data_IF_381151489020
#
_entry.id   IF_381151489020
#
_cell.length_a   1.000
_cell.length_b   1.000
_cell.length_c   1.000
_cell.angle_alpha   90.00
_cell.angle_beta   90.00
_cell.angle_gamma   90.00
#
_symmetry.space_group_name_H-M   'P 1'
#
loop_
_entity.id
_entity.type
_entity.pdbx_description
1 polymer ?
#
# COMPACT_ATOMS: atom_id res chain seq x y z
N UNK A 1 -56.53 -83.90 -43.20
CA UNK A 1 -55.23 -83.14 -42.67
C UNK A 1 -54.49 -81.75 -43.92
N UNK A 2 -55.16 -80.86 -43.81
CA UNK A 2 -55.35 -79.80 -44.11
C UNK A 2 -54.67 -78.49 -43.55
N UNK A 3 -53.52 -78.12 -43.99
CA UNK A 3 -52.97 -77.39 -43.23
C UNK A 3 -53.16 -75.90 -44.39
N UNK A 4 -53.43 -74.91 -43.35
CA UNK A 4 -53.45 -73.49 -44.15
C UNK A 4 -52.03 -72.90 -44.55
N UNK A 5 -52.04 -73.27 -45.55
CA UNK A 5 -50.90 -72.07 -46.79
C UNK A 5 -51.26 -70.71 -45.64
N UNK A 6 -49.96 -70.11 -44.96
CA UNK A 6 -49.90 -68.95 -45.41
C UNK A 6 -48.92 -68.25 -46.08
N UNK A 7 -50.10 -67.61 -47.02
CA UNK A 7 -49.12 -66.51 -48.22
C UNK A 7 -49.63 -65.31 -47.25
N UNK A 8 -48.32 -65.05 -46.84
CA UNK A 8 -47.85 -63.57 -46.66
C UNK A 8 -47.64 -62.97 -47.51
N UNK A 9 -49.04 -62.13 -48.72
CA UNK A 9 -48.06 -61.23 -49.52
C UNK A 9 -47.49 -60.60 -48.73
N UNK A 10 -46.35 -60.08 -48.77
CA UNK A 10 -45.01 -58.98 -49.18
C UNK A 10 -45.45 -58.23 -50.10
N UNK A 11 -46.49 -56.94 -49.97
CA UNK A 11 -46.44 -56.08 -50.80
C UNK A 11 -45.61 -55.03 -50.18
N UNK A 12 -44.40 -54.72 -51.46
CA UNK A 12 -43.37 -54.40 -51.34
C UNK A 12 -43.87 -52.20 -51.15
N UNK A 13 -44.59 -52.17 -50.03
CA UNK A 13 -44.33 -50.43 -49.60
C UNK A 13 -44.32 -49.33 -50.50
N UNK A 14 -43.52 -49.62 -51.19
CA UNK A 14 -42.54 -48.31 -52.15
C UNK A 14 -43.27 -48.64 -53.52
N UNK A 15 -44.75 -47.32 -53.68
CA UNK A 15 -45.43 -47.96 -54.78
C UNK A 15 -44.68 -46.26 -55.84
N UNK A 16 -43.99 -45.53 -55.51
CA UNK A 16 -43.01 -44.02 -56.53
C UNK A 16 -41.91 -44.35 -56.48
N UNK A 17 -41.23 -44.00 -57.39
CA UNK A 17 -39.68 -43.60 -57.13
C UNK A 17 -38.95 -42.46 -55.98
N UNK A 18 -39.74 -41.55 -55.98
CA UNK A 18 -39.88 -40.60 -54.99
C UNK A 18 -39.92 -40.69 -53.36
N UNK A 19 -41.11 -42.48 -53.27
CA UNK A 19 -41.45 -43.04 -51.95
C UNK A 19 -40.17 -43.46 -51.76
N UNK A 20 -39.12 -44.23 -52.93
CA UNK A 20 -38.00 -45.04 -52.56
C UNK A 20 -36.92 -43.97 -52.11
N UNK A 21 -36.59 -43.05 -52.64
CA UNK A 21 -35.62 -41.96 -52.38
C UNK A 21 -35.68 -41.38 -50.75
N UNK A 22 -36.95 -41.36 -50.55
CA UNK A 22 -37.57 -40.98 -48.91
C UNK A 22 -36.72 -41.99 -48.34
N UNK A 23 -37.27 -42.96 -48.42
CA UNK A 23 -37.51 -44.38 -47.57
C UNK A 23 -35.59 -44.80 -47.56
N UNK A 24 -34.80 -44.58 -48.32
CA UNK A 24 -33.46 -44.72 -48.53
C UNK A 24 -32.86 -43.65 -47.63
N UNK A 25 -33.73 -42.23 -48.21
CA UNK A 25 -32.89 -40.87 -47.53
C UNK A 25 -32.81 -41.39 -45.77
N UNK A 26 -33.94 -41.50 -45.40
CA UNK A 26 -34.53 -41.97 -43.96
C UNK A 26 -33.75 -42.91 -43.32
N UNK A 27 -33.87 -44.18 -44.07
CA UNK A 27 -32.58 -45.02 -43.24
C UNK A 27 -31.35 -45.13 -43.46
N UNK A 28 -30.48 -43.90 -44.06
CA UNK A 28 -29.38 -43.96 -43.47
C UNK A 28 -29.19 -42.42 -42.49
N UNK A 29 -29.90 -41.36 -43.02
CA UNK A 29 -30.26 -39.96 -41.84
C UNK A 29 -30.76 -40.55 -40.23
N UNK A 30 -31.80 -41.46 -39.90
CA UNK A 30 -32.42 -41.84 -38.95
C UNK A 30 -30.96 -42.43 -37.96
N UNK A 31 -30.20 -43.98 -38.57
CA UNK A 31 -29.19 -44.43 -37.79
C UNK A 31 -27.78 -43.52 -37.58
N UNK A 32 -27.29 -42.02 -38.83
CA UNK A 32 -26.91 -41.43 -38.48
C UNK A 32 -27.12 -40.59 -37.19
N UNK A 33 -27.95 -39.96 -37.30
CA UNK A 33 -28.38 -39.50 -36.53
C UNK A 33 -28.56 -39.74 -35.05
N UNK A 34 -29.25 -40.53 -34.84
CA UNK A 34 -29.11 -41.98 -33.59
C UNK A 34 -27.69 -41.98 -33.15
N UNK A 35 -26.65 -42.04 -34.13
CA UNK A 35 -25.45 -42.53 -33.80
C UNK A 35 -24.32 -41.04 -33.11
N UNK A 36 -25.21 -39.90 -34.07
CA UNK A 36 -24.70 -38.64 -33.76
C UNK A 36 -25.33 -38.15 -31.93
N UNK A 37 -26.27 -38.85 -31.63
CA UNK A 37 -26.87 -38.52 -30.32
C UNK A 37 -26.64 -39.66 -29.18
N UNK A 38 -26.20 -40.57 -29.68
CA UNK A 38 -25.10 -41.43 -28.90
C UNK A 38 -23.89 -41.31 -28.74
N UNK A 39 -23.06 -40.95 -29.66
CA UNK A 39 -21.71 -40.00 -29.54
C UNK A 39 -21.55 -39.07 -28.63
N UNK A 40 -22.94 -38.11 -28.83
CA UNK A 40 -22.93 -36.82 -27.55
C UNK A 40 -23.39 -37.32 -26.73
N UNK A 41 -24.28 -38.28 -26.12
CA UNK A 41 -24.97 -38.78 -24.96
C UNK A 41 -23.41 -39.07 -24.07
N UNK A 42 -22.57 -40.66 -24.45
CA UNK A 42 -21.43 -41.12 -23.95
C UNK A 42 -20.60 -39.96 -24.25
N UNK A 43 -20.41 -38.89 -24.54
CA UNK A 43 -19.28 -37.60 -24.15
C UNK A 43 -19.74 -36.80 -23.23
N UNK A 44 -21.11 -36.64 -23.43
CA UNK A 44 -21.53 -36.00 -21.77
C UNK A 44 -21.67 -36.88 -20.71
N UNK A 45 -21.50 -38.04 -20.54
CA UNK A 45 -21.25 -39.06 -19.49
C UNK A 45 -19.76 -38.59 -18.91
N UNK A 46 -19.82 -38.27 -17.62
CA UNK A 46 -18.66 -38.05 -16.54
C UNK A 46 -17.74 -39.05 -16.98
N UNK A 47 -16.73 -39.08 -17.53
CA UNK A 47 -15.53 -40.48 -17.54
C UNK A 47 -14.99 -40.88 -15.85
N UNK A 48 -15.75 -41.60 -14.95
CA UNK A 48 -14.65 -41.27 -13.79
C UNK A 48 -14.03 -42.74 -14.02
N UNK A 49 -12.94 -42.64 -14.44
CA UNK A 49 -11.77 -43.70 -14.84
C UNK A 49 -10.50 -43.01 -15.34
N UNK A 50 -9.78 -43.72 -15.53
CA UNK A 50 -8.38 -43.22 -16.57
C UNK A 50 -8.25 -42.94 -17.76
N UNK A 51 -8.39 -41.81 -18.17
CA UNK A 51 -8.29 -40.89 -19.02
C UNK A 51 -9.63 -39.67 -19.06
N UNK A 52 -9.83 -39.67 -17.53
CA UNK A 52 -10.93 -38.74 -16.94
C UNK A 52 -9.83 -37.22 -17.33
N UNK A 53 -10.84 -36.10 -17.36
CA UNK A 53 -10.19 -34.91 -17.71
C UNK A 53 -9.11 -34.12 -16.34
N UNK A 54 -10.00 -35.24 -14.92
CA UNK A 54 -8.64 -35.02 -13.94
C UNK A 54 -7.19 -35.00 -14.22
N UNK A 55 -7.07 -35.71 -15.01
CA UNK A 55 -5.02 -35.91 -15.30
C UNK A 55 -4.67 -35.58 -16.36
N UNK A 56 -5.49 -34.40 -17.06
CA UNK A 56 -4.97 -33.72 -18.25
C UNK A 56 -4.07 -32.78 -17.78
N UNK A 57 -3.16 -32.53 -18.82
CA UNK A 57 -1.97 -31.65 -18.60
C UNK A 57 -2.54 -29.85 -18.24
N UNK A 58 -3.65 -29.83 -18.82
CA UNK A 58 -4.50 -28.77 -18.99
C UNK A 58 -4.70 -28.72 -16.93
N UNK A 59 -5.61 -29.45 -16.29
CA UNK A 59 -6.31 -29.77 -15.14
C UNK A 59 -5.30 -29.53 -14.20
N UNK A 60 -4.27 -30.39 -14.37
CA UNK A 60 -2.76 -30.27 -13.81
C UNK A 60 -2.37 -28.88 -13.39
N UNK A 61 -1.97 -28.30 -14.63
CA UNK A 61 -1.65 -27.14 -15.09
C UNK A 61 -2.57 -25.99 -14.17
N UNK A 62 -4.13 -26.08 -14.18
CA UNK A 62 -4.86 -25.26 -13.29
C UNK A 62 -4.79 -25.50 -11.75
N UNK A 63 -4.05 -26.71 -11.42
CA UNK A 63 -3.79 -26.74 -9.93
C UNK A 63 -2.53 -26.87 -9.29
N UNK A 64 -1.59 -26.58 -10.11
CA UNK A 64 -0.08 -25.79 -9.71
C UNK A 64 -0.43 -24.17 -10.09
N UNK A 65 -1.42 -23.90 -10.68
CA UNK A 65 -1.44 -22.48 -10.35
C UNK A 65 -1.23 -21.98 -8.80
N UNK A 66 -0.42 -20.98 -8.95
CA UNK A 66 -0.16 -20.20 -7.44
C UNK A 66 -1.84 -19.71 -6.91
N UNK A 67 -2.00 -20.28 -5.98
CA UNK A 67 -3.15 -19.52 -4.95
C UNK A 67 -3.11 -18.25 -4.42
N UNK A 68 -1.74 -18.18 -4.75
CA UNK A 68 -1.18 -16.90 -3.94
C UNK A 68 -0.68 -15.89 -5.12
N UNK A 69 -1.13 -14.73 -5.08
CA UNK A 69 -1.02 -14.14 -6.21
C UNK A 69 -0.32 -12.74 -5.12
N UNK A 70 0.68 -13.33 -3.96
CA UNK A 70 1.68 -12.55 -3.74
C UNK A 70 2.91 -11.68 -4.98
N UNK A 71 2.71 -11.08 -5.64
CA UNK A 71 4.26 -10.38 -5.95
C UNK A 71 5.19 -10.02 -4.80
N UNK A 72 6.28 -10.75 -5.19
CA UNK A 72 6.93 -10.71 -3.51
C UNK A 72 8.14 -9.51 -4.45
N UNK A 73 7.35 -8.15 -3.97
CA UNK A 73 8.55 -6.89 -4.33
C UNK A 73 10.09 -7.29 -3.90
N UNK A 74 10.86 -7.26 -4.75
CA UNK A 74 12.07 -7.24 -3.93
C UNK A 74 12.43 -6.14 -3.19
N UNK A 75 12.70 -6.05 -2.59
CA UNK A 75 13.28 -4.60 -1.43
C UNK A 75 13.59 -4.10 -1.68
N UNK A 76 14.84 -4.14 -2.91
CA UNK A 76 15.50 -3.29 -3.98
C UNK A 76 14.70 -3.02 -5.02
N UNK A 77 13.96 -3.31 -5.59
CA UNK A 77 12.86 -3.09 -6.46
C UNK A 77 12.78 -1.36 -6.14
N UNK A 78 12.73 -0.69 -7.22
CA UNK A 78 12.11 1.20 -7.28
C UNK A 78 10.66 1.13 -6.71
N UNK A 79 10.41 1.74 -5.45
CA UNK A 79 9.15 1.67 -5.93
C UNK A 79 8.32 2.31 -6.42
N UNK A 80 7.47 1.78 -6.87
CA UNK A 80 6.49 2.18 -8.29
C UNK A 80 5.01 2.89 -7.62
N UNK A 81 5.48 4.26 -7.37
CA UNK A 81 4.50 5.36 -6.69
C UNK A 81 3.60 5.37 -7.72
N UNK A 82 2.56 5.17 -7.04
CA UNK A 82 0.68 5.58 -7.39
C UNK A 82 0.60 7.07 -7.78
N UNK A 83 0.14 7.14 -9.03
CA UNK A 83 -0.43 8.51 -9.90
C UNK A 83 -1.18 9.19 -9.20
N UNK A 84 -1.51 10.86 -8.72
CA UNK A 84 -2.20 11.27 -8.08
C UNK A 84 -3.88 10.98 -8.39
N UNK A 85 -4.57 10.41 -9.92
CA UNK A 85 -5.40 10.33 -9.96
C UNK A 85 -6.02 8.43 -9.44
N UNK A 86 -4.77 7.54 -9.31
CA UNK A 86 -5.04 6.40 -8.65
C UNK A 86 -5.06 6.15 -7.09
N UNK A 87 -4.79 7.17 -6.75
CA UNK A 87 -4.90 7.38 -4.95
C UNK A 87 -5.98 8.45 -4.91
N UNK A 88 -6.21 9.28 -5.89
CA UNK A 88 -7.56 10.10 -5.55
C UNK A 88 -8.74 8.77 -6.05
N UNK A 89 -9.42 8.00 -6.25
CA UNK A 89 -9.77 6.91 -6.93
C UNK A 89 -9.85 6.02 -6.08
N UNK A 90 -8.99 5.26 -5.26
CA UNK A 90 -9.14 4.33 -4.38
C UNK A 90 -8.94 5.21 -3.35
N UNK A 91 -8.55 6.02 -2.71
CA UNK A 91 -9.02 6.38 -1.06
C UNK A 91 -9.78 7.85 -0.72
N UNK A 92 -9.68 8.87 -2.13
CA UNK A 92 -10.19 10.42 -1.95
C UNK A 92 -11.47 10.84 -2.25
N UNK A 93 -12.17 9.52 -3.11
CA UNK A 93 -13.56 9.12 -3.87
C UNK A 93 -14.51 9.09 -2.96
N UNK A 94 -14.21 8.67 -1.90
CA UNK A 94 -15.29 8.65 -0.74
C UNK A 94 -15.85 9.57 0.04
N UNK A 95 -15.23 10.97 -0.16
CA UNK A 95 -15.70 11.84 0.73
C UNK A 95 -15.41 12.95 -0.61
N UNK A 96 -14.53 13.12 -1.42
CA UNK A 96 -14.57 14.45 -2.02
C UNK A 96 -14.93 14.40 -3.61
N UNK A 97 -15.77 13.27 -3.89
CA UNK A 97 -16.85 13.14 -5.00
C UNK A 97 -18.00 13.67 -4.50
N UNK A 98 -18.48 13.22 -3.43
CA UNK A 98 -19.67 13.40 -2.82
C UNK A 98 -19.63 15.05 -2.02
N UNK A 99 -18.62 15.34 -1.84
CA UNK A 99 -18.39 16.66 -0.22
C UNK A 99 -18.66 16.11 0.97
N UNK A 100 -19.07 14.96 0.89
CA UNK A 100 -19.06 14.45 2.69
C UNK A 100 -18.53 14.89 3.31
N UNK A 101 -19.21 14.79 4.67
CA UNK A 101 -19.08 16.21 5.88
C UNK A 101 -18.40 17.42 5.36
N UNK A 102 -18.51 18.47 4.11
CA UNK A 102 -18.19 19.07 3.97
C UNK A 102 -17.43 19.53 2.90
N UNK A 103 -16.77 18.21 3.00
CA UNK A 103 -15.04 18.12 2.24
C UNK A 103 -15.46 18.77 0.82
N UNK A 104 -14.72 19.47 0.00
CA UNK A 104 -14.32 20.32 -0.85
C UNK A 104 -14.51 19.33 -1.95
N UNK A 105 -15.62 19.38 -2.62
CA UNK A 105 -16.22 18.60 -4.29
C UNK A 105 -15.22 18.44 -5.40
N UNK A 106 -14.66 17.71 -5.45
CA UNK A 106 -13.42 17.41 -6.37
C UNK A 106 -14.06 18.06 -8.06
N UNK A 107 -13.35 19.09 -8.61
CA UNK A 107 -13.90 19.72 -9.69
C UNK A 107 -14.67 21.01 -9.41
N UNK A 108 -14.95 21.46 -8.31
CA UNK A 108 -15.71 22.37 -7.90
C UNK A 108 -14.60 23.48 -7.66
N UNK A 109 -14.89 24.33 -8.38
CA UNK A 109 -13.82 25.52 -8.66
C UNK A 109 -14.62 26.63 -7.81
N UNK A 110 -15.06 27.43 -7.03
CA UNK A 110 -15.69 27.54 -6.03
C UNK A 110 -15.37 27.42 -4.62
N UNK A 111 -15.98 25.93 -4.32
CA UNK A 111 -15.37 25.53 -3.65
C UNK A 111 -13.84 25.26 -3.08
N UNK A 112 -13.08 25.60 -3.69
CA UNK A 112 -11.65 25.02 -3.88
C UNK A 112 -11.01 26.02 -3.88
N UNK A 113 -11.16 27.58 -4.50
CA UNK A 113 -11.01 28.65 -4.63
C UNK A 113 -10.07 28.99 -3.14
N UNK A 114 -11.12 29.17 -2.02
CA UNK A 114 -10.06 29.62 -1.04
C UNK A 114 -8.65 28.67 -0.47
N UNK A 115 -8.77 27.24 -0.50
CA UNK A 115 -7.69 25.96 -0.12
C UNK A 115 -6.81 26.53 -1.33
N UNK A 116 -6.91 26.50 -2.24
CA UNK A 116 -6.18 27.15 -3.36
C UNK A 116 -5.14 28.00 -3.09
N UNK A 117 -5.81 29.40 -2.64
CA UNK A 117 -5.45 30.44 -1.97
C UNK A 117 -4.17 30.61 -0.89
N UNK A 118 -4.67 29.46 -0.36
CA UNK A 118 -3.56 28.55 1.19
C UNK A 118 -2.15 28.14 0.13
N UNK A 119 -2.20 27.78 -0.95
CA UNK A 119 -1.04 27.31 -1.85
C UNK A 119 -0.92 25.84 -1.52
N UNK A 120 0.01 25.46 -2.04
CA UNK A 120 0.28 23.77 -2.40
C UNK A 120 0.78 23.38 -1.04
N UNK A 121 1.31 24.18 -0.67
CA UNK A 121 2.25 23.42 0.73
C UNK A 121 1.35 23.21 1.89
N UNK A 122 0.31 24.39 2.13
CA UNK A 122 -0.70 24.12 2.98
C UNK A 122 -1.78 23.00 2.61
N UNK A 123 -2.12 22.54 1.66
CA UNK A 123 -3.20 21.80 0.98
C UNK A 123 -2.22 20.50 1.40
N UNK A 124 -1.02 20.07 1.12
CA UNK A 124 -0.27 18.95 1.15
C UNK A 124 -0.43 18.28 2.84
N UNK A 125 0.59 19.48 3.54
CA UNK A 125 0.78 19.54 4.95
C UNK A 125 -0.90 18.80 5.64
N UNK A 126 -2.12 19.51 4.93
CA UNK A 126 -3.12 19.22 5.67
C UNK A 126 -4.26 17.68 5.03
N UNK A 127 -3.71 17.58 3.60
CA UNK A 127 -3.75 16.44 3.22
C UNK A 127 -3.11 15.24 3.95
N UNK A 128 -1.96 15.16 4.18
CA UNK A 128 -0.94 13.93 5.02
C UNK A 128 -1.12 14.30 6.56
N UNK A 129 -1.32 15.69 6.93
CA UNK A 129 -1.51 15.30 8.63
C UNK A 129 -3.15 15.03 9.36
N UNK A 130 -4.10 15.68 8.21
CA UNK A 130 -5.37 15.37 8.80
C UNK A 130 -6.19 16.63 8.95
N UNK A 131 -7.31 16.65 8.43
CA UNK A 131 -7.73 18.05 8.62
C UNK A 131 -9.32 18.39 9.82
N UNK A 132 -9.61 18.71 10.28
CA UNK A 132 -11.39 18.38 10.86
C UNK A 132 -11.71 17.24 10.94
N UNK A 133 -12.65 16.41 9.87
CA UNK A 133 -13.14 15.34 9.64
C UNK A 133 -12.61 14.31 8.64
N UNK A 134 -11.28 14.69 8.13
CA UNK A 134 -10.33 14.34 7.15
C UNK A 134 -9.12 13.88 7.85
N UNK A 135 -9.39 12.52 7.92
CA UNK A 135 -8.24 11.86 8.36
C UNK A 135 -7.05 11.93 7.91
N UNK A 136 -5.58 12.00 8.22
CA UNK A 136 -4.78 11.92 8.04
C UNK A 136 -4.22 10.69 7.02
N UNK A 137 -3.95 11.23 5.70
CA UNK A 137 -3.71 10.75 4.62
C UNK A 137 -4.99 9.79 3.93
N UNK A 138 -5.91 10.75 4.08
CA UNK A 138 -7.45 10.25 3.57
C UNK A 138 -8.21 9.29 4.13
N UNK A 139 -7.08 8.46 5.53
CA UNK A 139 -7.38 7.25 5.71
C UNK A 139 -6.27 6.20 5.59
N UNK A 140 -5.69 6.47 4.19
CA UNK A 140 -4.74 5.00 3.85
C UNK A 140 -3.18 5.23 4.67
N UNK A 141 -2.74 5.25 5.75
CA UNK A 141 -1.69 5.01 6.25
C UNK A 141 -0.96 4.25 5.82
N UNK A 142 -0.85 3.78 4.26
CA UNK A 142 -0.09 2.97 3.59
C UNK A 142 0.25 3.79 2.17
N UNK A 143 -0.29 4.91 2.18
CA UNK A 143 0.13 6.17 0.86
C UNK A 143 1.51 6.50 1.70
N UNK A 144 2.60 6.90 0.38
CA UNK A 144 3.92 7.67 0.89
C UNK A 144 3.28 9.17 0.81
N UNK A 145 3.54 9.68 1.60
CA UNK A 145 3.75 11.70 1.11
C UNK A 145 3.53 12.13 -0.49
N UNK A 146 4.57 11.47 -0.88
CA UNK A 146 4.36 11.61 -2.37
C UNK A 146 3.34 11.19 -2.91
N UNK A 147 3.00 10.28 -2.58
CA UNK A 147 1.53 9.94 -3.45
C UNK A 147 0.30 10.74 -3.09
N UNK A 148 0.21 10.78 -1.58
CA UNK A 148 -0.74 12.07 -1.23
C UNK A 148 -0.32 12.74 -1.98
N UNK A 149 1.08 14.15 -1.94
CA UNK A 149 1.09 15.21 -2.70
C UNK A 149 0.65 15.19 -4.47
N UNK A 150 0.57 13.87 -4.90
CA UNK A 150 0.52 14.03 -6.35
C UNK A 150 -1.23 14.26 -6.63
N UNK A 151 -1.76 13.22 -5.17
CA UNK A 151 -3.47 13.47 -5.19
C UNK A 151 -4.19 14.58 -4.88
N UNK A 152 -3.37 15.54 -4.22
CA UNK A 152 -3.59 16.74 -4.35
C UNK A 152 -3.41 17.68 -5.22
N UNK A 153 -2.20 17.69 -6.19
CA UNK A 153 -1.97 18.43 -7.37
C UNK A 153 -3.36 17.99 -8.30
N UNK A 154 -3.47 16.44 -8.46
CA UNK A 154 -4.79 16.53 -9.25
C UNK A 154 -6.05 16.75 -8.75
N UNK A 155 -6.54 16.61 -7.46
CA UNK A 155 -7.62 17.18 -7.24
C UNK A 155 -7.20 18.67 -7.18
N UNK A 156 -6.63 19.84 -7.01
CA UNK A 156 -6.72 21.17 -7.05
C UNK A 156 -6.50 21.81 -8.34
N UNK A 157 -6.06 20.97 -9.37
CA UNK A 157 -5.59 21.46 -10.75
C UNK A 157 -7.02 20.89 -12.01
N UNK A 158 -8.19 19.69 -11.50
CA UNK A 158 -9.41 19.51 -12.00
C UNK A 158 -9.95 20.55 -11.20
N UNK A 159 -9.87 21.17 -10.14
CA UNK A 159 -10.63 22.18 -9.41
C UNK A 159 -10.40 23.68 -9.95
N UNK A 160 -9.36 23.96 -11.04
CA UNK A 160 -8.82 25.32 -11.28
C UNK A 160 -8.02 25.82 -11.06
N UNK A 161 -6.82 25.38 -10.01
CA UNK A 161 -5.38 25.13 -9.62
C UNK A 161 -4.53 24.73 -11.05
N UNK A 162 -3.14 25.50 -10.95
CA UNK A 162 -2.27 24.92 -11.88
C UNK A 162 -0.90 24.52 -11.23
N UNK A 163 -0.86 23.70 -10.28
CA UNK A 163 0.14 23.26 -9.22
C UNK A 163 0.97 22.47 -10.21
N UNK A 164 2.54 22.43 -10.45
CA UNK A 164 2.98 21.72 -10.89
C UNK A 164 3.39 20.34 -10.05
N UNK A 165 3.07 19.07 -10.73
CA UNK A 165 3.12 17.84 -10.74
C UNK A 165 4.71 17.52 -9.27
N UNK A 166 4.75 17.15 -8.24
CA UNK A 166 5.96 17.08 -7.37
C UNK A 166 6.86 16.25 -7.95
N UNK A 167 8.00 16.54 -7.81
CA UNK A 167 9.45 15.38 -8.30
C UNK A 167 9.34 14.45 -7.80
N UNK A 168 9.10 13.29 -8.32
CA UNK A 168 9.62 11.83 -8.04
C UNK A 168 10.67 12.09 -6.79
N UNK A 169 10.35 11.25 -5.76
CA UNK A 169 12.19 11.09 -4.80
C UNK A 169 13.15 10.04 -5.46
N UNK A 170 13.66 10.51 -5.87
CA UNK A 170 14.93 9.36 -6.57
C UNK A 170 14.61 8.26 -5.91
N UNK A 171 14.69 7.14 -6.29
CA UNK A 171 15.32 5.65 -5.26
C UNK A 171 16.41 5.85 -4.90
N UNK A 172 16.50 5.93 -3.76
CA UNK A 172 17.63 5.88 -2.41
C UNK A 172 17.78 7.25 -1.63
N UNK A 173 16.67 8.58 -2.56
CA UNK A 173 17.28 9.54 -1.64
C UNK A 173 15.94 9.39 -0.23
N UNK A 174 16.33 8.97 0.75
CA UNK A 174 15.76 9.44 2.73
C UNK A 174 15.57 11.15 2.03
N UNK A 175 14.49 11.39 2.57
CA UNK A 175 14.10 12.41 2.43
C UNK A 175 14.78 14.07 2.93
N UNK A 176 15.20 14.62 1.52
CA UNK A 176 16.25 15.69 1.75
C UNK A 176 15.20 16.87 1.74
N UNK A 177 15.08 17.27 3.26
CA UNK A 177 14.67 18.47 3.75
C UNK A 177 14.67 19.26 2.60
N UNK A 178 13.85 20.16 2.32
CA UNK A 178 13.78 21.55 1.64
C UNK A 178 14.63 22.18 2.30
N UNK A 179 16.04 22.63 1.79
CA UNK A 179 16.70 23.80 2.19
C UNK A 179 15.87 25.37 2.30
N UNK A 180 15.60 25.54 3.71
CA UNK A 180 14.98 26.81 4.45
C UNK A 180 16.34 27.95 3.48
N UNK A 181 15.75 28.88 2.63
CA UNK A 181 16.12 30.19 2.45
C UNK A 181 16.07 30.64 3.77
N UNK A 182 16.53 30.78 4.16
CA UNK A 182 17.13 31.87 5.42
C UNK A 182 17.62 33.22 4.74
N UNK A 183 16.00 33.86 4.74
CA UNK A 183 15.95 36.25 4.84
C UNK A 183 16.57 36.08 5.81
N UNK A 184 17.99 36.98 5.70
CA UNK A 184 19.16 38.06 6.52
C UNK A 184 18.83 38.76 5.92
N UNK A 185 19.04 40.02 6.80
CA UNK A 185 19.16 40.98 6.84
C UNK A 185 19.61 41.87 8.35
N UNK A 186 20.70 43.34 8.74
CA UNK A 186 21.59 43.33 8.10
C UNK A 186 22.51 43.64 8.68
N UNK A 187 24.21 43.86 8.55
CA UNK A 187 25.03 44.88 8.84
C UNK A 187 26.79 43.91 8.27
N UNK A 188 26.50 45.41 7.52
CA UNK A 188 28.51 45.88 8.01
C UNK A 188 29.62 45.17 6.45
N UNK A 189 30.02 45.43 5.72
CA UNK A 189 31.03 45.31 4.88
C UNK A 189 32.65 46.48 5.21
N UNK A 190 33.77 45.87 4.14
CA UNK A 190 34.63 44.77 4.37
C UNK A 190 36.04 44.66 4.88
N UNK A 191 36.91 43.99 4.67
CA UNK A 191 38.04 44.01 4.14
C UNK A 191 39.49 43.84 5.45
N UNK A 192 40.37 43.34 5.08
CA UNK A 192 40.79 42.37 4.35
C UNK A 192 41.82 41.27 5.41
N UNK A 193 42.35 40.37 4.55
CA UNK A 193 42.85 38.80 5.50
C UNK A 193 44.33 39.48 5.40
N UNK A 194 45.63 38.68 5.95
CA UNK A 194 46.38 37.84 5.07
C UNK A 194 46.64 35.93 5.20
N UNK A 195 46.77 35.45 4.64
CA UNK A 195 47.30 34.36 4.72
C UNK A 195 48.99 33.29 4.99
N UNK A 196 49.04 32.28 4.73
CA UNK A 196 49.23 30.97 6.04
C UNK A 196 50.77 30.69 6.07
N UNK A 197 51.15 29.52 6.98
CA UNK A 197 51.78 29.27 7.24
C UNK A 197 51.83 27.80 8.59
N UNK A 198 52.16 26.90 9.01
CA UNK A 198 53.25 25.98 7.98
C UNK A 198 53.31 24.63 9.21
N UNK A 199 53.42 23.47 8.91
CA UNK A 199 53.15 21.92 9.44
C UNK A 199 54.31 22.38 10.52
N UNK A 200 54.05 21.71 11.69
CA UNK A 200 55.09 20.55 12.54
C UNK A 200 53.97 19.62 13.42
N UNK A 201 54.71 18.20 13.26
CA UNK A 201 54.58 16.95 13.95
C UNK A 201 56.09 16.26 14.41
N UNK A 202 56.79 15.92 14.69
CA UNK A 202 55.89 14.88 15.65
C UNK A 202 56.57 14.32 16.98
N UNK A 203 55.77 13.40 18.30
CA UNK A 203 56.58 13.08 19.29
C UNK A 203 57.13 13.83 20.48
N UNK A 204 56.55 13.45 22.37
CA UNK A 204 56.41 12.09 22.15
C UNK A 204 55.99 11.75 23.51
N UNK A 205 55.26 10.34 23.88
CA UNK A 205 55.50 9.70 25.34
C UNK A 205 54.61 9.88 26.88
N UNK A 206 53.50 9.32 27.18
CA UNK A 206 53.46 8.12 28.30
C UNK A 206 52.02 7.38 28.05
N UNK A 207 52.15 6.12 28.69
CA UNK A 207 51.16 4.97 28.70
C UNK A 207 50.04 4.91 29.50
N UNK A 208 49.41 3.76 29.56
CA UNK A 208 47.68 3.71 29.20
C UNK A 208 46.96 3.63 30.68
N UNK A 209 46.21 3.99 30.37
CA UNK A 209 44.65 3.43 31.39
C UNK A 209 43.30 3.68 30.85
N UNK A 210 41.97 3.13 31.18
CA UNK A 210 41.43 2.58 30.38
C UNK A 210 39.97 3.99 30.59
N UNK A 211 39.96 4.09 29.49
CA UNK A 211 38.33 4.78 29.30
C UNK A 211 37.46 4.04 28.25
N UNK A 212 36.03 3.57 29.02
CA UNK A 212 34.75 3.92 28.34
C UNK A 212 34.73 3.70 26.51
N UNK A 213 33.88 2.70 26.06
CA UNK A 213 33.46 2.91 24.55
C UNK A 213 33.10 4.37 24.59
N UNK A 214 33.04 4.69 23.80
CA UNK A 214 32.76 6.12 23.17
C UNK A 214 31.37 5.56 22.40
N UNK A 215 30.30 5.93 22.69
CA UNK A 215 28.92 5.41 21.75
C UNK A 215 28.82 6.34 20.95
N UNK A 216 28.42 5.46 19.84
CA UNK A 216 28.36 5.35 18.07
C UNK A 216 27.38 6.24 18.33
N UNK A 217 28.01 7.67 17.79
CA UNK A 217 26.85 8.72 17.29
C UNK A 217 26.13 8.59 15.44
N UNK A 218 26.45 7.38 15.13
CA UNK A 218 26.18 6.70 13.67
C UNK A 218 24.80 6.07 13.99
N UNK A 219 24.59 5.27 15.31
CA UNK A 219 23.04 4.14 15.26
C UNK A 219 22.15 5.27 15.97
N UNK A 220 22.14 6.26 16.38
CA UNK A 220 21.19 7.41 16.53
C UNK A 220 19.96 7.32 15.52
N UNK A 221 20.69 8.02 14.42
CA UNK A 221 20.17 8.61 13.29
C UNK A 221 19.54 7.65 12.54
N UNK A 222 19.52 6.56 12.32
CA UNK A 222 19.28 5.17 11.68
C UNK A 222 17.81 4.89 12.62
N UNK A 223 18.20 4.73 14.24
CA UNK A 223 17.20 4.44 15.27
C UNK A 223 15.88 5.59 15.57
N UNK A 224 16.39 6.98 14.87
CA UNK A 224 15.17 7.83 15.06
C UNK A 224 14.66 7.92 14.09
N UNK A 225 14.84 7.43 12.63
CA UNK A 225 14.18 7.13 11.72
C UNK A 225 12.90 5.75 11.67
N UNK A 226 13.44 4.44 12.16
CA UNK A 226 12.84 3.70 12.55
C UNK A 226 11.76 4.12 13.73
N UNK A 227 11.80 4.67 14.83
CA UNK A 227 11.47 5.37 15.96
C UNK A 227 10.17 6.34 15.37
N UNK A 228 10.68 7.36 14.46
CA UNK A 228 9.55 8.51 13.65
C UNK A 228 8.70 7.12 12.93
N UNK A 229 8.89 6.82 12.23
CA UNK A 229 8.01 5.88 11.55
C UNK A 229 6.99 5.23 12.39
N UNK A 230 7.64 4.32 13.11
CA UNK A 230 6.83 3.86 13.85
C UNK A 230 5.79 4.52 15.13
N UNK A 231 6.12 5.86 15.56
CA UNK A 231 5.24 6.90 16.11
C UNK A 231 4.37 7.14 14.88
N UNK A 232 4.60 7.64 14.13
CA UNK A 232 3.47 8.41 12.87
C UNK A 232 2.46 7.11 12.60
N UNK A 233 2.63 6.32 12.54
CA UNK A 233 2.19 4.86 12.29
C UNK A 233 1.13 4.72 13.17
N UNK A 234 1.90 4.46 14.66
CA UNK A 234 0.49 3.78 15.83
C UNK A 234 0.55 4.85 17.08
N UNK A 235 1.52 5.61 17.04
CA UNK A 235 1.50 6.24 18.81
C UNK A 235 1.07 7.77 18.47
N UNK A 236 1.13 8.39 17.39
CA UNK A 236 0.53 9.67 16.80
C UNK A 236 -0.96 9.74 17.13
N UNK A 237 -1.50 8.74 16.88
CA UNK A 237 -3.19 9.11 17.54
C UNK A 237 -3.47 9.45 18.64
N UNK A 238 -2.53 8.80 19.33
CA UNK A 238 -2.86 9.29 21.33
C UNK A 238 -1.67 10.62 21.80
N UNK A 239 -0.44 10.32 21.40
CA UNK A 239 0.18 11.24 21.84
C UNK A 239 0.63 12.29 21.50
N UNK A 240 -0.27 12.91 19.62
CA UNK A 240 -0.12 13.97 19.34
C UNK A 240 -0.96 15.06 19.92
N UNK A 241 -2.20 14.90 20.12
CA UNK A 241 -2.65 15.40 21.15
C UNK A 241 -2.97 15.50 22.46
N UNK A 242 -2.62 14.40 23.32
CA UNK A 242 -2.77 14.12 24.47
C UNK A 242 -3.91 12.91 24.74
N UNK A 243 -4.88 12.32 23.89
CA UNK A 243 -5.74 11.50 23.79
C UNK A 243 -5.77 10.71 24.86
N UNK A 244 -6.71 10.62 25.96
CA UNK A 244 -6.64 9.52 27.13
C UNK A 244 -5.71 10.03 28.58
N UNK A 245 -5.11 11.14 28.23
CA UNK A 245 -4.37 11.64 29.14
C UNK A 245 -3.06 11.26 28.72
N UNK A 246 -2.82 11.13 27.43
CA UNK A 246 -1.47 10.68 27.19
C UNK A 246 -0.68 11.76 27.49
N UNK A 247 1.22 11.61 27.88
CA UNK A 247 1.65 12.82 27.36
C UNK A 247 2.15 13.10 25.68
N UNK A 248 1.87 14.31 25.55
CA UNK A 248 1.81 14.92 24.40
C UNK A 248 3.21 15.06 23.78
N UNK A 249 3.25 14.97 22.68
CA UNK A 249 4.61 14.69 21.93
C UNK A 249 5.49 16.17 22.04
N UNK A 250 6.60 16.24 22.33
CA UNK A 250 7.16 17.45 22.21
C UNK A 250 7.23 18.33 23.61
N UNK A 251 6.00 18.02 24.53
CA UNK A 251 5.58 18.61 25.98
C UNK A 251 6.89 18.52 27.04
N UNK A 252 7.80 19.31 27.00
CA UNK A 252 8.86 18.83 27.82
C UNK A 252 8.38 19.15 29.32
N UNK A 253 7.58 19.45 29.89
CA UNK A 253 6.71 19.74 31.21
C UNK A 253 5.72 18.09 31.19
N UNK A 254 5.29 17.78 30.35
CA UNK A 254 4.79 16.38 30.79
C UNK A 254 5.55 15.08 30.61
N UNK A 255 6.78 15.45 29.73
CA UNK A 255 7.45 14.09 29.80
C UNK A 255 8.68 14.05 30.65
N UNK A 256 9.22 15.04 31.51
CA UNK A 256 9.98 15.22 32.39
C UNK A 256 10.14 14.04 33.45
N UNK A 257 8.50 13.51 33.81
CA UNK A 257 8.56 12.74 34.55
C UNK A 257 8.89 11.34 34.82
N UNK A 258 8.96 11.00 33.25
CA UNK A 258 9.02 10.01 32.28
C UNK A 258 10.21 9.51 32.30
N UNK A 259 11.06 10.37 31.51
CA UNK A 259 12.78 10.86 31.40
C UNK A 259 13.32 10.34 32.30
N UNK A 260 13.11 10.68 33.50
CA UNK A 260 13.72 10.28 34.87
C UNK A 260 13.55 9.01 35.04
N UNK A 261 12.78 8.52 34.74
CA UNK A 261 12.73 6.92 35.11
C UNK A 261 13.82 6.10 34.16
N UNK A 262 13.92 6.15 32.85
CA UNK A 262 14.75 5.94 31.49
C UNK A 262 14.39 5.05 31.17
N UNK A 263 14.70 4.67 29.68
CA UNK A 263 14.19 4.19 28.75
C UNK A 263 13.51 2.23 28.63
N UNK A 264 14.38 1.80 29.63
CA UNK A 264 14.17 0.53 29.65
C UNK A 264 12.64 0.67 30.76
N UNK A 265 12.38 1.48 31.56
CA UNK A 265 11.30 1.15 32.42
C UNK A 265 9.95 2.01 31.62
N UNK A 266 10.22 3.08 30.63
CA UNK A 266 8.73 3.11 29.23
C UNK A 266 9.17 2.65 28.72
N UNK A 267 9.87 1.46 28.19
CA UNK A 267 9.84 0.56 26.93
C UNK A 267 9.12 -0.67 27.66
N UNK A 268 9.24 -0.89 29.17
CA UNK A 268 7.86 -2.23 29.92
C UNK A 268 6.60 -1.63 29.98
N UNK A 269 6.51 -0.24 30.30
CA UNK A 269 5.24 0.28 30.66
C UNK A 269 4.36 0.12 28.97
N UNK A 270 5.59 0.95 27.45
CA UNK A 270 4.90 0.62 26.69
C UNK A 270 4.24 -0.83 26.37
N UNK A 271 5.09 -1.74 26.57
CA UNK A 271 5.09 -3.03 26.13
C UNK A 271 3.81 -3.58 26.95
N UNK A 272 3.83 -3.66 27.99
CA UNK A 272 2.63 -4.01 29.22
C UNK A 272 1.30 -3.03 29.16
N UNK A 273 1.30 -1.85 28.59
CA UNK A 273 0.28 -1.20 28.37
C UNK A 273 0.22 -0.36 29.60
N UNK A 274 -0.18 0.96 29.80
CA UNK A 274 -0.60 1.92 31.01
C UNK A 274 -1.81 2.75 30.66
N UNK A 275 -2.64 2.18 31.52
CA UNK A 275 -4.04 3.37 31.84
C UNK A 275 -4.67 2.84 30.58
N UNK A 276 -4.92 4.08 29.68
CA UNK A 276 -5.70 3.81 28.02
C UNK A 276 -4.92 3.46 27.09
N UNK A 277 -3.50 3.59 27.40
CA UNK A 277 -2.02 3.05 26.26
C UNK A 277 -2.35 1.47 26.22
N UNK A 278 -2.67 1.23 24.95
CA UNK A 278 -3.03 -0.25 25.15
C UNK A 278 -1.55 -1.36 24.91
N UNK A 279 -1.28 -2.60 25.17
CA UNK A 279 -0.21 -3.27 24.96
C UNK A 279 0.49 -3.09 23.60
N UNK A 280 1.67 -2.54 23.73
CA UNK A 280 2.96 -2.20 22.09
C UNK A 280 2.05 -0.89 21.90
N UNK A 281 0.78 -0.46 22.47
CA UNK A 281 0.54 0.82 21.83
C UNK A 281 -0.14 0.45 20.57
N UNK A 282 -0.62 -0.80 20.85
CA UNK A 282 -1.32 -1.60 19.52
C UNK A 282 -0.91 -1.95 18.19
N UNK A 283 0.51 -1.72 18.54
CA UNK A 283 1.46 -2.33 17.11
C UNK A 283 2.29 -4.08 17.71
N UNK A 284 2.46 -4.52 16.21
CA UNK A 284 3.17 -5.54 16.42
C UNK A 284 4.60 -5.41 16.32
N UNK A 285 5.18 -4.15 16.41
CA UNK A 285 6.35 -4.08 16.18
C UNK A 285 7.00 -4.68 16.97
N UNK A 286 8.50 -4.97 16.54
CA UNK A 286 9.54 -5.46 18.05
C UNK A 286 9.90 -4.83 18.88
N UNK A 287 10.54 -4.92 20.06
CA UNK A 287 10.96 -4.54 20.93
C UNK A 287 11.82 -3.38 20.90
N UNK A 288 12.75 -3.73 19.48
CA UNK A 288 13.46 -2.68 19.51
C UNK A 288 13.17 -1.64 18.38
N UNK A 289 11.95 -1.95 17.54
CA UNK A 289 11.40 -0.53 16.53
C UNK A 289 10.68 0.13 18.37
N UNK A 290 10.08 -0.79 19.11
CA UNK A 290 9.43 -0.13 20.41
C UNK A 290 9.82 1.00 21.14
N UNK A 291 11.47 0.55 21.53
CA UNK A 291 12.58 1.71 22.00
C UNK A 291 13.22 2.62 20.92
N UNK A 292 12.98 2.07 19.94
CA UNK A 292 13.33 3.25 19.31
C UNK A 292 12.10 4.23 18.75
N UNK A 293 11.18 3.80 18.85
CA UNK A 293 9.96 4.93 19.26
C UNK A 293 9.88 5.54 20.14
N UNK A 294 9.94 5.54 21.15
CA UNK A 294 10.00 5.79 22.69
C UNK A 294 11.32 7.06 22.55
N UNK A 295 12.27 6.36 22.32
CA UNK A 295 13.54 7.29 22.15
C UNK A 295 13.53 8.57 21.23
N UNK A 296 12.21 8.40 19.97
CA UNK A 296 12.25 9.34 19.49
C UNK A 296 11.44 10.45 19.86
N UNK A 297 10.05 9.85 20.92
CA UNK A 297 9.28 10.44 21.73
C UNK A 297 10.19 11.38 22.82
N UNK A 298 11.59 10.73 23.13
CA UNK A 298 12.30 11.33 24.19
C UNK A 298 12.72 12.45 23.92
N UNK A 299 13.77 11.78 22.39
CA UNK A 299 14.16 13.17 21.80
C UNK A 299 13.47 14.36 21.67
N UNK A 300 12.17 14.38 21.31
CA UNK A 300 11.33 15.28 21.32
C UNK A 300 11.25 15.99 22.02
N UNK A 301 10.98 15.68 23.19
CA UNK A 301 10.62 16.45 24.36
C UNK A 301 11.82 16.82 25.58
N UNK A 302 13.13 16.77 24.96
CA UNK A 302 14.14 17.35 25.72
C UNK A 302 14.32 18.59 25.34
#
# INVERSE_FOLDING_TARGET
>A
MSLPDHESANESSIKTPRQLLITVILAFLIPITVIILLVNLVGSTIRTGAGSEGQTPDAIAKRIQPVAGFKLVDANAPKIFKTGQQVFESTCTACHTAGVSGAPKFGDKSSWAPFIKLGYDDLVKNAIHGIGPMPPKGGNSTLDDFEVARAVVYMANHSGANFPEPKEPASGAATAKPAATQAAAPAAAPAPAPAPVAQAKPAETATPAAAKPAETKTASASTNAVGDKLYHSVCFACHAVGAAGAPKFGDKASWAPFIKTGLDTMLKNAISGVGAMPPRGGSQATDAEMKAAIQYMVDAAK
#
